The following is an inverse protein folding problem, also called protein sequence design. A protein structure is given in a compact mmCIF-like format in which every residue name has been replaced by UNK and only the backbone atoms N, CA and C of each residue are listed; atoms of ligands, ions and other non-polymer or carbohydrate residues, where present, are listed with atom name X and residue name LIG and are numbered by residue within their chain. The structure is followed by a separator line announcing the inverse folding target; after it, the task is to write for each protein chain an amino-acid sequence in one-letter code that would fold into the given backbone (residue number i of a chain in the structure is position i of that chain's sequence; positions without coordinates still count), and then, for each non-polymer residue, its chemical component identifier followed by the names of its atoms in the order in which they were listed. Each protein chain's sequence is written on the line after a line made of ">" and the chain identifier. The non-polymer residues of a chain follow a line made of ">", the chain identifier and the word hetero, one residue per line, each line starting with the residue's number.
data_IF_649047849174
#
_entry.id   IF_649047849174
#
_cell.length_a   1.000
_cell.length_b   1.000
_cell.length_c   1.000
_cell.angle_alpha   90.00
_cell.angle_beta   90.00
_cell.angle_gamma   90.00
#
_symmetry.space_group_name_H-M   'P 1'
#
loop_
_entity.id
_entity.type
_entity.pdbx_description
1 polymer ?
#
# COMPACT_ATOMS: atom_id res chain seq x y z
N UNK A 1 11.20 -14.79 -20.33
CA UNK A 1 12.30 -14.31 -19.54
C UNK A 1 11.22 -13.92 -17.81
N UNK A 2 12.01 -14.74 -16.95
CA UNK A 2 11.80 -14.23 -15.37
C UNK A 2 11.63 -13.16 -15.10
N UNK A 3 10.92 -12.62 -14.78
CA UNK A 3 10.89 -10.76 -14.28
C UNK A 3 10.26 -10.93 -13.08
N UNK A 4 11.53 -9.67 -12.25
CA UNK A 4 11.19 -9.16 -10.71
C UNK A 4 10.22 -8.02 -10.76
N UNK A 5 9.56 -8.72 -9.52
CA UNK A 5 8.34 -8.41 -9.68
C UNK A 5 7.91 -7.65 -8.52
N UNK A 6 8.34 -6.25 -8.07
CA UNK A 6 8.15 -5.68 -6.76
C UNK A 6 6.66 -5.43 -6.64
N UNK A 7 6.35 -5.56 -5.53
CA UNK A 7 4.82 -5.35 -4.95
C UNK A 7 4.85 -4.48 -3.50
N UNK A 8 4.05 -3.09 -3.30
CA UNK A 8 4.12 -3.05 -2.15
C UNK A 8 2.86 -3.66 -1.32
N UNK A 9 2.82 -3.30 -0.37
CA UNK A 9 1.95 -3.58 0.86
C UNK A 9 0.75 -2.78 1.13
N UNK A 10 1.07 -1.69 1.51
CA UNK A 10 -0.07 -0.54 1.96
C UNK A 10 -0.57 -0.06 0.37
N UNK A 11 -1.96 -0.39 0.95
CA UNK A 11 -2.81 -0.02 -0.68
C UNK A 11 -2.52 -0.69 -1.72
N UNK A 12 -2.03 -1.62 -1.54
CA UNK A 12 -1.83 -2.62 -2.83
C UNK A 12 -2.35 -4.02 -2.13
N UNK A 13 -2.26 -4.74 -1.21
CA UNK A 13 -2.36 -6.14 -0.37
C UNK A 13 -2.67 -5.89 0.84
N UNK A 14 -2.63 -4.87 1.51
CA UNK A 14 -3.20 -4.56 3.15
C UNK A 14 -3.84 -3.14 2.40
N UNK A 15 -4.97 -3.01 3.40
CA UNK A 15 -5.92 -1.65 3.18
C UNK A 15 -5.93 -0.85 4.36
N UNK A 16 -4.39 -0.38 4.65
CA UNK A 16 -4.05 0.27 5.69
C UNK A 16 -4.76 1.66 5.87
N UNK A 17 -5.41 2.27 5.06
CA UNK A 17 -6.23 3.24 4.96
C UNK A 17 -7.47 3.34 5.75
N UNK A 18 -8.21 2.30 5.70
CA UNK A 18 -9.42 1.78 6.42
C UNK A 18 -9.31 1.38 7.67
N UNK A 19 -7.98 0.37 8.00
CA UNK A 19 -7.97 0.05 9.45
C UNK A 19 -7.27 1.19 10.03
N UNK A 20 -6.37 2.24 10.07
CA UNK A 20 -6.48 3.64 10.67
C UNK A 20 -7.49 4.18 10.57
N UNK A 21 -8.22 4.64 9.54
CA UNK A 21 -9.23 5.07 9.94
C UNK A 21 -10.33 4.50 10.87
N UNK A 22 -10.64 3.45 11.20
CA UNK A 22 -11.42 2.52 12.47
C UNK A 22 -10.72 2.96 13.38
N UNK A 23 -9.54 2.48 13.59
CA UNK A 23 -8.59 2.87 15.05
C UNK A 23 -8.80 4.42 15.14
N UNK A 24 -8.74 5.43 14.47
CA UNK A 24 -9.01 6.85 14.83
C UNK A 24 -10.53 6.87 15.06
N UNK A 25 -11.61 6.71 14.81
CA UNK A 25 -12.88 6.25 14.70
C UNK A 25 -13.25 5.95 16.07
N UNK A 26 -12.38 4.83 16.58
CA UNK A 26 -12.90 4.24 17.63
C UNK A 26 -12.22 4.92 19.00
N UNK A 27 -10.88 4.82 18.80
CA UNK A 27 -10.16 6.06 20.20
C UNK A 27 -9.84 6.97 19.98
N UNK A 28 -10.12 7.49 19.55
CA UNK A 28 -9.71 9.49 19.10
C UNK A 28 -10.84 9.71 18.17
N UNK A 29 -11.85 9.64 19.03
CA UNK A 29 -12.85 10.03 17.80
C UNK A 29 -12.70 11.86 17.56
N UNK A 30 -12.32 12.69 18.33
CA UNK A 30 -11.96 14.54 18.08
C UNK A 30 -11.24 14.10 16.90
N UNK A 31 -10.61 13.38 16.51
CA UNK A 31 -9.69 13.47 15.20
C UNK A 31 -10.56 13.17 13.82
N UNK A 32 -11.71 13.04 13.65
CA UNK A 32 -12.41 12.73 12.88
C UNK A 32 -13.20 13.64 12.33
N UNK A 33 -12.67 14.33 11.39
CA UNK A 33 -13.59 15.60 10.92
C UNK A 33 -14.64 15.40 10.83
N UNK A 34 -14.88 17.03 11.50
CA UNK A 34 -16.74 17.01 11.28
C UNK A 34 -17.70 16.75 9.92
N UNK A 35 -18.71 16.23 10.27
CA UNK A 35 -19.38 15.28 9.19
C UNK A 35 -19.28 14.28 8.57
N UNK A 36 -17.82 13.43 9.36
CA UNK A 36 -17.44 12.05 8.88
C UNK A 36 -17.70 10.96 10.04
N UNK A 37 -18.47 11.67 10.95
CA UNK A 37 -19.09 10.07 12.73
C UNK A 37 -19.93 9.35 12.06
N UNK A 38 -20.65 9.93 10.67
CA UNK A 38 -21.40 8.78 10.43
C UNK A 38 -20.60 8.02 8.86
N UNK A 39 -19.23 7.59 8.94
CA UNK A 39 -19.34 6.91 7.80
C UNK A 39 -18.85 5.79 8.75
N UNK A 40 -19.63 4.16 8.20
CA UNK A 40 -19.36 3.04 8.62
C UNK A 40 -19.29 2.18 7.51
N UNK A 41 -19.09 2.15 6.45
CA UNK A 41 -18.44 1.10 5.47
C UNK A 41 -17.58 1.23 4.67
N UNK A 42 -16.63 0.74 4.29
CA UNK A 42 -15.60 0.70 3.54
C UNK A 42 -15.56 1.68 2.25
N UNK A 43 -16.59 1.42 1.93
CA UNK A 43 -17.06 2.39 0.90
C UNK A 43 -16.76 4.25 1.12
N UNK A 44 -17.53 4.09 2.01
CA UNK A 44 -17.42 5.38 2.47
C UNK A 44 -16.40 5.62 3.38
N UNK A 45 -15.28 5.20 3.97
CA UNK A 45 -13.88 5.69 4.41
C UNK A 45 -13.05 5.59 3.40
N UNK A 46 -12.92 5.04 2.09
CA UNK A 46 -12.63 5.59 0.83
C UNK A 46 -12.82 6.77 0.54
N UNK A 47 -13.97 7.66 0.65
CA UNK A 47 -14.34 8.27 0.03
C UNK A 47 -13.79 10.06 0.83
N UNK A 48 -13.57 9.69 2.26
CA UNK A 48 -13.06 10.32 3.23
C UNK A 48 -11.58 10.29 3.20
N UNK A 49 -10.77 9.13 2.68
CA UNK A 49 -9.58 8.72 2.81
C UNK A 49 -8.91 9.05 1.03
N UNK A 50 -9.36 10.14 1.29
CA UNK A 50 -8.75 10.62 -0.84
C UNK A 50 -7.16 11.80 -0.67
N UNK A 51 -6.51 11.67 0.20
CA UNK A 51 -5.42 12.73 0.19
C UNK A 51 -4.35 11.81 0.55
N UNK A 52 -3.09 11.98 -0.05
CA UNK A 52 -1.87 10.92 0.35
C UNK A 52 -1.48 11.37 1.60
N UNK A 53 -1.69 12.85 2.08
CA UNK A 53 -0.87 13.51 3.23
C UNK A 53 -1.72 12.67 4.32
N UNK A 54 -1.52 12.16 5.29
CA UNK A 54 -2.48 11.67 6.12
C UNK A 54 -2.88 12.85 7.28
N UNK A 55 -2.57 13.91 7.35
CA UNK A 55 -2.64 14.93 8.26
C UNK A 55 -4.10 15.85 7.32
N UNK A 56 -4.45 16.12 6.06
CA UNK A 56 -5.27 16.34 5.40
C UNK A 56 -6.91 14.98 5.74
N UNK A 57 -6.41 13.76 6.11
CA UNK A 57 -7.93 13.34 6.34
C UNK A 57 -8.76 13.36 7.79
N UNK A 58 -7.64 14.43 8.35
CA UNK A 58 -8.04 14.13 9.82
C UNK A 58 -8.14 15.38 10.68
N UNK A 59 -8.23 15.51 11.74
CA UNK A 59 -8.23 16.91 12.42
C UNK A 59 -7.13 16.57 13.43
N UNK A 60 -6.42 15.87 12.85
CA UNK A 60 -5.31 15.81 13.75
C UNK A 60 -3.69 15.97 12.92
N UNK A 61 -2.62 16.53 13.79
CA UNK A 61 -1.27 16.34 13.27
C UNK A 61 -0.63 15.44 12.66
N UNK A 62 -0.27 15.01 11.78
CA UNK A 62 1.04 13.91 11.17
C UNK A 62 1.62 13.26 12.24
N UNK A 63 1.89 14.15 13.41
CA UNK A 63 3.00 13.38 14.29
C UNK A 63 1.85 12.31 15.05
N UNK A 64 1.00 12.86 15.61
CA UNK A 64 -0.37 12.43 16.27
C UNK A 64 -0.65 10.94 15.79
N UNK A 65 -0.97 10.95 14.44
CA UNK A 65 -1.18 9.94 12.96
C UNK A 65 -0.34 9.06 13.44
N UNK A 66 0.99 9.60 13.28
CA UNK A 66 2.28 8.89 13.47
C UNK A 66 2.69 7.70 14.75
N UNK A 67 1.85 8.55 15.81
CA UNK A 67 2.16 7.89 17.05
C UNK A 67 1.19 6.50 16.92
N UNK A 68 -0.39 7.07 16.61
CA UNK A 68 -1.17 5.36 16.60
C UNK A 68 -1.00 4.64 15.84
N UNK A 69 -0.57 5.25 14.19
CA UNK A 69 -0.25 3.71 13.94
C UNK A 69 1.51 3.01 14.04
N UNK A 70 2.42 3.45 14.75
CA UNK A 70 3.28 3.68 14.61
C UNK A 70 3.92 2.64 15.78
N UNK A 71 3.19 3.13 16.89
CA UNK A 71 3.37 2.98 18.46
C UNK A 71 2.10 2.22 18.96
N UNK A 72 0.99 2.69 19.00
CA UNK A 72 -0.14 2.66 19.98
C UNK A 72 -0.90 1.37 19.54
N UNK A 73 -1.30 1.57 18.17
CA UNK A 73 -1.77 0.69 17.53
C UNK A 73 -1.43 -0.18 16.23
N UNK A 74 0.34 0.05 16.62
CA UNK A 74 0.69 -0.72 15.10
C UNK A 74 0.80 -2.27 14.68
N UNK A 75 0.63 -2.83 15.92
CA UNK A 75 0.21 -4.55 15.81
C UNK A 75 -1.44 -4.88 15.16
N UNK A 76 -2.46 -3.88 15.63
CA UNK A 76 -3.93 -3.60 15.06
C UNK A 76 -3.74 -3.28 13.35
N UNK A 77 -3.08 -2.57 13.08
CA UNK A 77 -3.34 -1.98 11.74
C UNK A 77 -2.23 -2.53 10.49
N UNK A 78 -1.10 -2.77 11.42
CA UNK A 78 0.12 -3.31 10.79
C UNK A 78 0.33 -4.74 10.64
N UNK A 79 0.25 -5.20 11.77
CA UNK A 79 0.23 -6.69 11.96
C UNK A 79 -0.96 -7.41 11.64
N UNK A 80 -2.05 -6.95 11.85
CA UNK A 80 -3.74 -7.56 12.13
C UNK A 80 -3.92 -7.14 10.95
N UNK A 81 -3.59 -6.21 9.98
CA UNK A 81 -4.26 -5.64 9.23
C UNK A 81 -5.16 -5.78 8.05
N UNK A 82 -6.39 -5.53 7.66
CA UNK A 82 -7.17 -5.74 6.73
C UNK A 82 -6.48 -6.38 5.31
N UNK A 83 -6.78 -7.50 4.82
CA UNK A 83 -5.89 -8.03 3.40
C UNK A 83 -6.63 -7.25 2.66
N UNK A 84 -6.46 -6.88 0.88
CA UNK A 84 -7.10 -6.87 -0.24
C UNK A 84 -7.15 -8.32 -0.49
N UNK A 85 -8.63 -9.11 -0.11
CA UNK A 85 -8.48 -10.51 -0.36
C UNK A 85 -8.36 -11.13 -1.57
N UNK A 86 -9.30 -10.14 -2.70
CA UNK A 86 -8.74 -11.04 -3.87
C UNK A 86 -7.15 -10.60 -4.48
N UNK A 87 -7.14 -9.50 -4.05
CA UNK A 87 -5.21 -9.25 -4.86
C UNK A 87 -4.04 -10.53 -3.97
N UNK A 88 -4.28 -10.54 -3.00
CA UNK A 88 -3.73 -11.19 -2.04
C UNK A 88 -3.86 -12.61 -1.84
N UNK A 89 -5.04 -13.42 -2.37
CA UNK A 89 -5.18 -14.74 -2.89
C UNK A 89 -5.12 -14.82 -4.77
N UNK A 90 -4.91 -13.69 -5.50
CA UNK A 90 -4.74 -14.18 -6.95
C UNK A 90 -2.80 -13.81 -7.02
N UNK A 91 -2.07 -13.09 -6.04
CA UNK A 91 -1.04 -13.16 -5.74
C UNK A 91 -0.56 -14.65 -5.36
N UNK A 92 -0.97 -15.05 -4.28
CA UNK A 92 -0.47 -16.33 -3.73
C UNK A 92 -0.47 -17.39 -5.04
N UNK A 93 -1.43 -17.34 -5.78
CA UNK A 93 -1.53 -18.25 -6.46
C UNK A 93 -0.76 -18.03 -7.75
N UNK A 94 -0.10 -16.63 -8.27
CA UNK A 94 0.80 -16.67 -9.16
C UNK A 94 2.06 -16.52 -8.96
N UNK A 95 2.83 -16.51 -7.36
CA UNK A 95 3.84 -17.24 -6.80
C UNK A 95 4.23 -18.59 -6.96
N UNK A 96 2.60 -19.09 -6.34
CA UNK A 96 2.95 -20.69 -6.27
C UNK A 96 3.49 -20.84 -7.85
N UNK A 97 2.96 -20.27 -9.47
CA UNK A 97 3.31 -20.72 -10.64
C UNK A 97 4.88 -20.46 -10.64
N UNK A 98 5.71 -19.94 -9.72
CA UNK A 98 7.49 -19.68 -10.23
C UNK A 98 7.14 -19.32 -11.75
N UNK A 99 6.55 -18.04 -12.23
CA UNK A 99 6.79 -17.90 -13.42
C UNK A 99 7.65 -16.61 -13.32
N UNK A 100 7.56 -15.77 -12.20
CA UNK A 100 8.08 -14.50 -12.00
C UNK A 100 8.68 -14.80 -10.66
N UNK A 101 9.56 -13.90 -10.61
CA UNK A 101 10.36 -13.34 -8.90
C UNK A 101 9.52 -12.02 -8.07
N UNK A 102 8.07 -12.65 -6.80
CA UNK A 102 7.68 -11.84 -6.58
C UNK A 102 8.81 -11.49 -5.02
N UNK A 103 8.86 -9.89 -5.35
CA UNK A 103 9.50 -9.32 -4.11
C UNK A 103 8.74 -7.72 -3.25
N UNK A 104 8.48 -8.28 -1.86
CA UNK A 104 7.67 -6.91 -1.59
C UNK A 104 8.75 -6.17 -0.65
N UNK A 105 8.02 -4.68 -1.16
CA UNK A 105 8.76 -3.77 -1.51
C UNK A 105 7.51 -2.58 -0.45
N UNK A 106 8.41 -2.31 0.60
CA UNK A 106 7.26 -1.42 1.45
C UNK A 106 8.08 -0.45 2.08
N UNK A 107 7.61 0.85 2.11
CA UNK A 107 7.98 1.53 3.44
C UNK A 107 7.64 1.89 4.43
N UNK A 108 8.29 0.91 5.57
CA UNK A 108 7.54 0.98 7.11
C UNK A 108 8.84 1.75 7.82
N UNK A 109 8.15 2.15 9.03
CA UNK A 109 9.55 2.79 10.29
C UNK A 109 9.75 1.60 10.49
N UNK A 110 11.62 1.83 10.73
CA UNK A 110 11.88 0.30 11.59
C UNK A 110 11.47 -0.34 12.92
N UNK A 111 10.72 0.61 13.66
CA UNK A 111 9.87 -0.07 14.62
C UNK A 111 9.11 -1.14 14.22
N UNK A 112 8.32 -0.78 12.84
CA UNK A 112 7.35 -1.18 12.30
C UNK A 112 7.54 -2.48 12.03
N UNK A 113 8.45 -2.51 10.99
CA UNK A 113 8.75 -3.94 9.99
C UNK A 113 8.18 -4.71 10.60
N UNK A 114 8.69 -5.94 12.23
CA UNK A 114 7.86 -6.86 12.32
C UNK A 114 6.42 -6.96 12.47
N UNK A 115 6.03 -5.82 12.51
CA UNK A 115 4.36 -6.04 12.31
C UNK A 115 4.20 -6.82 10.86
N UNK A 116 4.97 -5.96 9.43
CA UNK A 116 4.56 -6.17 8.57
C UNK A 116 4.63 -7.63 8.26
N UNK A 117 5.88 -7.92 8.53
CA UNK A 117 6.83 -9.33 8.36
C UNK A 117 5.70 -10.12 8.82
N UNK A 118 5.07 -10.05 10.19
CA UNK A 118 4.54 -10.63 10.88
C UNK A 118 2.66 -10.98 10.02
N UNK A 119 2.15 -10.08 9.60
CA UNK A 119 1.24 -9.79 8.90
C UNK A 119 1.05 -10.61 7.02
N UNK A 120 2.16 -10.59 6.50
CA UNK A 120 3.05 -11.04 5.19
C UNK A 120 2.94 -13.00 5.69
N UNK A 121 3.52 -13.21 6.88
CA UNK A 121 3.28 -14.40 7.01
C UNK A 121 1.76 -14.97 7.58
N UNK A 122 1.05 -14.06 8.15
CA UNK A 122 0.08 -14.89 8.03
C UNK A 122 -1.30 -14.62 6.97
N UNK A 123 -0.70 -14.42 5.51
CA UNK A 123 -1.13 -14.33 4.57
C UNK A 123 -0.58 -15.54 3.52
N UNK A 124 0.45 -16.55 4.01
CA UNK A 124 1.21 -16.88 3.25
C UNK A 124 1.79 -16.66 2.48
N UNK A 125 2.13 -15.84 2.20
CA UNK A 125 2.74 -15.09 0.71
C UNK A 125 4.70 -15.34 0.52
N UNK A 126 4.06 -16.18 -0.20
CA UNK A 126 5.47 -16.61 -0.13
C UNK A 126 6.97 -15.75 -1.15
N UNK A 127 7.21 -14.52 -0.87
CA UNK A 127 7.94 -13.45 -1.46
C UNK A 127 9.17 -14.00 -1.43
N UNK A 128 10.31 -13.99 -2.39
CA UNK A 128 11.31 -14.24 -2.56
C UNK A 128 12.18 -13.50 -1.67
N UNK A 129 11.95 -12.33 -1.11
CA UNK A 129 12.42 -11.28 -0.05
C UNK A 129 11.48 -10.10 0.17
N UNK A 130 11.93 -9.94 1.17
CA UNK A 130 11.33 -8.07 1.64
C UNK A 130 11.99 -7.45 1.60
N UNK A 131 11.86 -6.33 1.21
CA UNK A 131 12.67 -4.73 0.91
C UNK A 131 12.06 -3.63 1.60
N UNK A 132 12.43 -3.33 3.06
CA UNK A 132 12.28 -1.91 3.39
C UNK A 132 12.62 -1.06 2.88
N UNK A 133 12.56 -0.09 2.01
CA UNK A 133 13.03 1.14 1.47
C UNK A 133 12.07 2.31 1.46
N UNK A 134 12.56 2.90 2.46
CA UNK A 134 12.16 4.75 2.58
C UNK A 134 11.67 5.18 1.20
N UNK A 135 10.09 5.86 1.38
CA UNK A 135 9.55 6.51 0.60
C UNK A 135 10.47 7.31 -0.36
N UNK A 136 10.14 7.57 -1.87
CA UNK A 136 10.59 8.62 -2.77
C UNK A 136 11.97 7.43 -3.36
N UNK A 137 11.85 6.22 -3.00
CA UNK A 137 13.47 5.99 -2.93
C UNK A 137 13.47 4.35 -3.59
N UNK A 138 11.75 3.79 -4.02
CA UNK A 138 11.56 2.64 -4.23
C UNK A 138 11.93 2.39 -5.42
N UNK A 139 12.35 3.33 -6.55
CA UNK A 139 12.85 3.32 -7.98
C UNK A 139 14.05 2.89 -7.81
N UNK A 140 15.02 2.50 -6.77
CA UNK A 140 16.20 2.45 -6.73
C UNK A 140 16.26 0.50 -6.01
N UNK A 141 15.21 -0.36 -6.01
CA UNK A 141 14.83 -1.22 -5.71
C UNK A 141 15.08 -2.43 -7.15
N UNK A 142 15.83 -3.31 -7.56
CA UNK A 142 16.02 -4.06 -8.24
C UNK A 142 14.68 -4.50 -8.48
N UNK A 143 13.90 -4.37 -9.56
CA UNK A 143 12.42 -4.73 -9.99
C UNK A 143 12.87 -4.29 -11.31
N UNK A 144 11.98 -5.22 -12.27
CA UNK A 144 11.70 -4.75 -14.08
C UNK A 144 9.92 -4.27 -13.64
N UNK A 145 9.17 -4.09 -12.53
CA UNK A 145 7.74 -3.62 -12.45
C UNK A 145 8.24 -3.25 -10.89
N UNK A 146 7.12 -2.23 -10.42
CA UNK A 146 6.63 -2.34 -9.33
C UNK A 146 5.22 -1.64 -9.37
N UNK A 147 4.06 -2.43 -8.56
CA UNK A 147 3.26 -2.23 -8.44
C UNK A 147 2.96 -1.21 -7.02
N UNK A 148 2.38 -0.22 -7.16
CA UNK A 148 2.35 0.43 -6.08
C UNK A 148 1.53 1.76 -5.88
N UNK A 149 0.88 2.07 -5.41
CA UNK A 149 -0.62 3.51 -4.93
C UNK A 149 0.02 4.69 -4.73
N UNK A 150 1.32 4.43 -4.12
CA UNK A 150 2.06 6.29 -4.02
C UNK A 150 2.32 7.10 -5.01
N UNK A 151 1.61 8.74 -4.89
CA UNK A 151 1.67 9.49 -5.69
C UNK A 151 3.52 9.69 -5.72
N UNK A 152 3.96 10.01 -4.44
CA UNK A 152 5.34 10.16 -4.52
C UNK A 152 5.99 9.12 -4.76
N UNK A 153 5.66 8.06 -5.20
CA UNK A 153 6.86 7.08 -5.32
C UNK A 153 6.79 6.41 -6.79
N UNK A 154 5.43 7.27 -7.79
CA UNK A 154 5.38 7.22 -9.17
C UNK A 154 6.37 8.11 -9.19
N UNK A 155 5.91 9.57 -9.32
CA UNK A 155 6.48 10.71 -9.34
C UNK A 155 8.48 10.16 -9.24
N UNK A 156 8.71 10.27 -7.74
CA UNK A 156 10.25 9.26 -7.89
C UNK A 156 10.87 8.61 -9.02
N UNK A 157 10.22 7.39 -9.19
CA UNK A 157 10.33 6.55 -10.38
C UNK A 157 10.17 7.37 -11.79
N UNK A 158 9.74 7.64 -12.08
CA UNK A 158 9.46 8.70 -13.68
C UNK A 158 10.65 9.65 -13.80
N UNK A 159 11.44 10.19 -12.27
CA UNK A 159 12.18 11.06 -12.43
C UNK A 159 13.63 9.83 -11.99
N UNK A 160 13.46 9.39 -11.36
CA UNK A 160 14.90 8.62 -10.94
C UNK A 160 14.99 7.61 -11.96
N UNK A 161 13.92 7.13 -12.63
CA UNK A 161 14.36 6.13 -14.21
C UNK A 161 14.17 6.49 -15.27
N UNK A 162 14.63 7.97 -15.67
CA UNK A 162 13.45 9.09 -17.17
C UNK A 162 12.62 8.09 -17.76
N UNK A 163 11.67 7.37 -16.80
CA UNK A 163 10.47 6.73 -17.78
C UNK A 163 9.53 6.47 -16.40
N UNK A 164 8.03 6.07 -17.13
CA UNK A 164 7.30 5.62 -16.48
C UNK A 164 7.20 3.88 -16.40
N UNK A 165 8.00 3.66 -17.45
CA UNK A 165 7.71 1.85 -18.05
C UNK A 165 8.47 0.93 -16.34
N UNK A 166 7.81 0.21 -16.23
CA UNK A 166 7.96 -0.68 -15.08
C UNK A 166 7.48 -0.51 -13.84
N UNK A 167 6.53 0.84 -13.64
CA UNK A 167 5.73 1.52 -12.65
C UNK A 167 4.08 0.77 -12.93
N UNK A 168 3.45 0.39 -12.35
CA UNK A 168 1.93 0.07 -12.16
C UNK A 168 1.58 1.05 -11.37
N UNK A 169 0.64 1.54 -11.59
CA UNK A 169 0.06 2.71 -10.42
C UNK A 169 -1.33 1.81 -10.17
N UNK A 170 -1.26 1.19 -8.87
CA UNK A 170 -2.64 0.94 -8.31
C UNK A 170 -3.81 1.50 -7.93
N UNK A 171 -4.17 1.98 -8.53
CA UNK A 171 -5.82 2.72 -8.37
C UNK A 171 -6.02 2.57 -6.69
N UNK A 172 -6.38 4.60 -6.49
CA UNK A 172 -6.57 4.59 -4.93
C UNK A 172 -7.36 6.01 -5.06
N UNK A 173 -8.01 6.36 -4.08
CA UNK A 173 -8.82 7.49 -4.17
C UNK A 173 -7.46 8.83 -3.84
N UNK A 174 -6.71 8.42 -3.08
CA UNK A 174 -5.42 9.31 -3.13
C UNK A 174 -4.61 9.98 -4.24
N UNK A 175 -5.19 8.91 -5.39
CA UNK A 175 -4.15 9.14 -6.61
C UNK A 175 -4.68 9.23 -7.79
N UNK A 176 -6.26 9.68 -7.60
CA UNK A 176 -7.08 9.51 -9.42
C UNK A 176 -6.51 10.86 -10.07
N UNK A 177 -6.06 11.94 -9.28
CA UNK A 177 -4.92 12.99 -10.00
C UNK A 177 -3.99 12.95 -11.17
N UNK A 178 -3.00 11.30 -10.49
CA UNK A 178 -1.91 10.86 -11.45
C UNK A 178 -2.75 10.44 -12.99
N UNK A 179 -1.97 11.18 -14.15
CA UNK A 179 -2.22 10.36 -15.29
C UNK A 179 -1.33 9.61 -15.67
N UNK A 180 -1.58 8.14 -15.59
CA UNK A 180 -0.78 7.08 -16.16
C UNK A 180 -1.33 5.84 -16.66
N UNK A 181 -0.46 5.54 -17.77
CA UNK A 181 -1.25 4.74 -18.73
C UNK A 181 -1.11 3.26 -18.19
N UNK A 182 -0.29 3.09 -17.36
CA UNK A 182 0.07 1.83 -16.29
C UNK A 182 -1.06 1.28 -15.07
N UNK A 183 -1.74 2.40 -15.06
CA UNK A 183 -3.01 2.13 -13.81
C UNK A 183 -4.03 1.20 -13.78
N UNK A 184 -3.95 0.31 -13.00
CA UNK A 184 -4.80 -0.38 -12.76
C UNK A 184 -5.89 -1.12 -11.56
N UNK A 185 -6.60 -1.84 -11.43
CA UNK A 185 -7.55 -1.95 -10.57
C UNK A 185 -7.28 -2.65 -9.07
N UNK A 186 -6.25 -3.47 -9.38
CA UNK A 186 -5.99 -4.84 -8.91
C UNK A 186 -4.56 -5.52 -9.57
N UNK A 187 -4.35 -6.81 -8.42
CA UNK A 187 -2.88 -7.43 -8.80
C UNK A 187 -3.32 -8.27 -10.47
N UNK A 188 -4.52 -8.22 -10.91
CA UNK A 188 -5.05 -9.59 -11.85
C UNK A 188 -4.51 -8.75 -13.27
N UNK A 189 -5.19 -7.27 -12.81
CA UNK A 189 -4.72 -6.02 -14.06
C UNK A 189 -3.38 -6.17 -14.47
N UNK A 190 -2.60 -5.92 -13.47
CA UNK A 190 -1.55 -5.52 -12.72
C UNK A 190 -0.38 -6.66 -13.64
N UNK A 191 -0.60 -8.08 -13.04
CA UNK A 191 -0.04 -9.39 -14.08
C UNK A 191 -0.55 -9.25 -15.59
N UNK A 192 -2.07 -8.72 -15.78
CA UNK A 192 -1.78 -9.20 -17.44
C UNK A 192 -1.18 -7.75 -18.07
N UNK A 193 -0.95 -6.71 -17.73
CA UNK A 193 0.27 -5.64 -18.29
C UNK A 193 1.61 -5.99 -18.50
N UNK A 194 1.80 -6.87 -17.20
CA UNK A 194 3.41 -7.59 -17.29
C UNK A 194 3.72 -8.86 -18.25
N UNK A 195 2.41 -9.27 -18.41
CA UNK A 195 2.64 -10.20 -19.03
C UNK A 195 2.25 -10.03 -20.77
N UNK A 196 2.10 -8.78 -21.29
CA UNK A 196 1.60 -8.57 -22.76
C UNK A 196 2.97 -7.80 -22.91
#
# INVERSE_FOLDING_TARGET
>A
MKKRIGIDVDGVIRDFSTDLYNVIKEHYPDYIKPGSEKVYSVEEIRKEMTDWDLENNFDASIDEIKRIYREEHAETILGNGTPFVDNVNYLREQIKKDEHTFIAVTSQHPTCCHHTLTWLGKQELGFSSVVFKKGRKKWQVEVDYLVDDSPNNYHAWVYGRQMEDGYILMNQPWNEKIKSENRVMNIKEAMELINA
#
